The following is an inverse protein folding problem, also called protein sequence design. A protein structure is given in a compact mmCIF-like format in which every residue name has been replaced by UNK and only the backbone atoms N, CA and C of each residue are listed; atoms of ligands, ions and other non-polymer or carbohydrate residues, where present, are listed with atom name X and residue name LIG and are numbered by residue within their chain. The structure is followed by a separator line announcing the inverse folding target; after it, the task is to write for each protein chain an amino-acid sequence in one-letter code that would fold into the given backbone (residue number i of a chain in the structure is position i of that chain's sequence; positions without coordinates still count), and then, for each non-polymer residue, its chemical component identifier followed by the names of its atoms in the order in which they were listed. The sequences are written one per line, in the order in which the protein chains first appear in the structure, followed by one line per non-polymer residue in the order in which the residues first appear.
data_IF_570391409836
#
_entry.id   IF_570391409836
#
_cell.length_a   1.000
_cell.length_b   1.000
_cell.length_c   1.000
_cell.angle_alpha   90.00
_cell.angle_beta   90.00
_cell.angle_gamma   90.00
#
_symmetry.space_group_name_H-M   'P 1'
#
loop_
_entity.id
_entity.type
_entity.pdbx_description
1 polymer ?
#
# COMPACT_ATOMS: atom_id res chain seq x y z
N UNK A 1 0.74 -8.18 -13.71
CA UNK A 1 0.02 -8.51 -12.51
C UNK A 1 1.14 -9.79 -11.65
N UNK A 2 1.11 -9.44 -10.59
CA UNK A 2 2.02 -10.89 -9.37
C UNK A 2 1.11 -12.17 -9.69
N UNK A 3 2.31 -13.19 -9.16
CA UNK A 3 1.34 -14.46 -9.71
C UNK A 3 2.16 -14.83 -7.80
N UNK A 4 1.51 -15.73 -7.64
CA UNK A 4 1.91 -16.42 -6.17
C UNK A 4 2.84 -17.53 -6.56
N UNK A 5 3.88 -17.59 -5.07
CA UNK A 5 4.89 -17.84 -5.67
C UNK A 5 5.71 -17.56 -6.62
N UNK A 6 5.89 -16.54 -7.61
CA UNK A 6 6.57 -15.71 -8.08
C UNK A 6 7.63 -15.28 -7.23
N UNK A 7 8.87 -15.71 -7.59
CA UNK A 7 10.12 -15.21 -7.40
C UNK A 7 10.48 -13.76 -8.01
N UNK A 8 10.58 -12.77 -6.62
CA UNK A 8 10.95 -11.18 -7.48
C UNK A 8 12.21 -10.78 -7.51
N UNK A 9 13.11 -10.08 -8.72
CA UNK A 9 14.14 -9.83 -8.35
C UNK A 9 14.01 -8.24 -8.43
N UNK A 10 14.01 -8.34 -6.59
CA UNK A 10 14.22 -6.87 -6.03
C UNK A 10 15.48 -7.01 -5.44
N UNK A 11 16.16 -6.08 -5.04
CA UNK A 11 17.46 -5.22 -4.41
C UNK A 11 16.71 -5.31 -2.73
N UNK A 12 15.80 -5.26 -2.20
CA UNK A 12 15.48 -4.67 -1.01
C UNK A 12 14.92 -5.68 0.13
N UNK A 13 15.56 -6.00 1.49
CA UNK A 13 15.95 -6.85 2.15
C UNK A 13 14.70 -6.86 2.87
N UNK A 14 13.95 -6.11 3.29
CA UNK A 14 12.32 -5.69 4.04
C UNK A 14 12.01 -4.44 3.51
N UNK A 15 10.41 -4.05 3.82
CA UNK A 15 9.96 -3.08 3.43
C UNK A 15 8.61 -3.29 2.96
N UNK A 16 8.54 -1.76 2.66
CA UNK A 16 7.04 -1.31 2.20
C UNK A 16 7.26 -0.13 0.87
N UNK A 17 6.61 -1.00 -0.57
CA UNK A 17 6.79 0.26 -1.72
C UNK A 17 6.00 -0.11 -2.56
N UNK A 18 5.20 1.14 -3.22
CA UNK A 18 4.49 1.07 -4.31
C UNK A 18 5.05 1.28 -6.21
N UNK A 19 4.37 0.15 -6.10
CA UNK A 19 4.52 0.20 -8.13
C UNK A 19 3.01 0.49 -8.91
N UNK A 20 3.65 1.12 -9.50
CA UNK A 20 2.27 1.53 -10.87
C UNK A 20 2.39 0.55 -11.89
N UNK A 21 1.73 -0.21 -12.27
CA UNK A 21 1.47 -0.93 -14.17
C UNK A 21 0.30 -0.50 -14.38
N UNK A 22 -0.07 -0.59 -15.55
CA UNK A 22 -1.65 -0.52 -16.52
C UNK A 22 -2.16 0.01 -15.61
N UNK A 23 -2.33 1.14 -14.81
CA UNK A 23 -3.77 1.40 -13.49
C UNK A 23 -3.69 0.75 -12.39
N UNK A 24 -3.13 -0.36 -12.20
CA UNK A 24 -3.44 -0.94 -11.10
C UNK A 24 -1.74 -0.68 -9.98
N UNK A 25 -2.21 -0.45 -8.92
CA UNK A 25 -1.54 -0.01 -7.96
C UNK A 25 -0.85 -1.42 -6.99
N UNK A 26 0.70 -1.43 -6.71
CA UNK A 26 0.59 -2.58 -6.23
C UNK A 26 1.30 -2.24 -4.55
N UNK A 27 0.92 -2.61 -3.85
CA UNK A 27 1.34 -2.27 -2.11
C UNK A 27 2.40 -3.65 -1.65
N UNK A 28 3.70 -3.42 -2.14
CA UNK A 28 4.74 -4.42 -2.22
C UNK A 28 5.23 -4.64 -0.48
N UNK A 29 4.71 -5.50 0.17
CA UNK A 29 5.01 -5.39 1.76
C UNK A 29 5.71 -6.79 1.76
N UNK A 30 6.90 -6.77 1.95
CA UNK A 30 8.42 -7.55 2.21
C UNK A 30 8.49 -7.55 3.62
N UNK A 31 8.74 -8.48 4.35
CA UNK A 31 8.94 -9.11 5.77
C UNK A 31 9.93 -10.57 5.43
N UNK A 32 10.75 -10.49 6.07
CA UNK A 32 11.80 -11.84 6.63
C UNK A 32 10.94 -13.21 6.48
N UNK A 33 10.26 -12.59 7.93
CA UNK A 33 9.33 -14.31 8.03
C UNK A 33 7.74 -13.55 8.26
N UNK A 34 7.02 -14.47 7.54
CA UNK A 34 5.28 -14.12 7.98
C UNK A 34 5.07 -15.71 8.70
N UNK A 35 4.13 -15.58 9.91
CA UNK A 35 4.09 -16.46 10.91
C UNK A 35 2.66 -16.77 10.45
N UNK A 36 2.44 -18.19 10.65
CA UNK A 36 1.30 -18.39 10.36
C UNK A 36 -0.74 -18.44 10.48
N UNK A 37 -0.23 -17.11 11.54
CA UNK A 37 -1.74 -16.57 12.33
C UNK A 37 -1.64 -14.87 11.10
N UNK A 38 -0.66 -14.30 10.98
CA UNK A 38 -0.67 -13.40 9.96
C UNK A 38 -1.14 -13.74 8.46
N UNK A 39 -0.51 -14.70 7.74
CA UNK A 39 -0.95 -14.96 7.00
C UNK A 39 -2.72 -15.65 6.83
N UNK A 40 -2.86 -16.08 8.47
CA UNK A 40 -4.48 -16.44 8.42
C UNK A 40 -5.32 -14.98 8.39
N UNK A 41 -4.87 -14.27 8.88
CA UNK A 41 -5.21 -12.55 9.07
C UNK A 41 -5.50 -11.84 7.96
N UNK A 42 -4.02 -12.48 7.29
CA UNK A 42 -3.97 -11.50 5.82
C UNK A 42 -5.21 -11.73 4.71
N UNK A 43 -5.94 -13.60 5.12
CA UNK A 43 -6.93 -13.82 4.74
C UNK A 43 -8.59 -13.52 4.85
N UNK A 44 -8.27 -13.50 5.84
CA UNK A 44 -9.94 -13.25 6.80
C UNK A 44 -10.10 -12.04 7.31
N UNK A 45 -9.52 -11.22 7.69
CA UNK A 45 -9.61 -10.07 8.68
C UNK A 45 -9.69 -8.52 7.41
N UNK A 46 -9.98 -7.28 7.50
CA UNK A 46 -10.95 -6.27 6.76
C UNK A 46 -8.96 -5.60 6.65
N UNK A 47 -9.33 -4.82 5.40
CA UNK A 47 -7.83 -4.27 5.45
C UNK A 47 -8.33 -2.82 5.09
N UNK A 48 -8.42 -2.08 5.55
CA UNK A 48 -7.93 -0.45 5.28
C UNK A 48 -7.42 0.56 4.94
N UNK A 49 -7.63 1.34 3.69
CA UNK A 49 -6.63 1.98 2.83
C UNK A 49 -7.35 3.84 3.47
N UNK A 50 -6.22 4.43 4.15
CA UNK A 50 -6.87 5.99 4.36
C UNK A 50 -5.69 6.36 2.94
N UNK A 51 -6.01 7.90 2.64
CA UNK A 51 -5.27 8.22 1.51
C UNK A 51 -5.67 9.55 2.48
N UNK A 52 -4.22 10.58 2.40
CA UNK A 52 -4.21 11.87 2.98
C UNK A 52 -2.99 12.42 2.15
N UNK A 53 -3.13 13.76 2.16
CA UNK A 53 -1.95 14.67 1.71
C UNK A 53 -2.02 15.49 2.70
N UNK A 54 -0.80 16.04 3.23
CA UNK A 54 -0.35 16.19 4.43
C UNK A 54 1.53 17.12 3.96
N UNK A 55 1.64 18.79 4.14
CA UNK A 55 2.63 19.08 3.50
C UNK A 55 3.09 19.11 1.92
N UNK A 56 2.12 18.69 0.93
CA UNK A 56 1.90 18.15 -0.32
C UNK A 56 2.65 17.21 -0.58
N UNK A 57 2.60 16.02 0.29
CA UNK A 57 3.10 14.44 0.62
C UNK A 57 1.74 13.69 0.15
N UNK A 58 1.49 13.04 -1.08
CA UNK A 58 0.58 11.90 -0.67
C UNK A 58 1.17 10.84 -0.01
N UNK A 59 0.12 10.42 0.94
CA UNK A 59 0.39 8.88 1.66
C UNK A 59 -0.39 8.02 1.77
N UNK A 60 -0.73 6.89 1.71
CA UNK A 60 -1.57 5.71 2.26
C UNK A 60 -1.14 5.54 3.25
N UNK A 61 -2.08 4.83 3.86
CA UNK A 61 -2.09 4.27 5.34
C UNK A 61 -2.19 3.09 5.05
N UNK A 62 -1.90 1.85 5.21
CA UNK A 62 -2.17 1.04 5.16
C UNK A 62 -2.08 -0.19 6.62
N UNK A 63 -3.91 -0.10 6.49
CA UNK A 63 -4.20 -1.29 8.04
C UNK A 63 -4.34 -2.19 7.67
N UNK A 64 -3.41 -3.48 7.36
CA UNK A 64 -3.86 -5.04 7.35
C UNK A 64 -4.33 -5.50 9.00
N UNK A 65 -5.08 -5.58 9.47
CA UNK A 65 -5.34 -6.61 10.75
C UNK A 65 -4.71 -7.57 10.78
N UNK A 66 -3.49 -7.94 11.08
CA UNK A 66 -2.37 -8.91 11.45
C UNK A 66 -1.63 -8.32 12.81
N UNK A 67 -1.92 -8.02 13.56
CA UNK A 67 -1.38 -8.04 15.02
C UNK A 67 -1.00 -7.24 15.09
N UNK A 68 0.18 -5.89 14.78
CA UNK A 68 0.52 -4.99 14.65
C UNK A 68 0.67 -3.74 14.17
N UNK A 69 0.86 -3.53 12.94
CA UNK A 69 1.42 -2.47 12.37
C UNK A 69 0.18 -1.53 11.00
N UNK A 70 0.34 -0.43 11.18
CA UNK A 70 -0.20 1.01 10.18
C UNK A 70 1.05 0.76 9.34
N UNK A 71 1.42 0.96 8.59
CA UNK A 71 2.01 1.02 7.46
C UNK A 71 1.85 2.59 6.88
N UNK A 72 2.68 3.32 6.60
CA UNK A 72 2.75 4.83 5.96
C UNK A 72 3.62 4.41 4.78
N UNK A 73 2.96 4.58 3.80
CA UNK A 73 3.72 4.39 2.51
C UNK A 73 3.51 5.84 1.74
N UNK A 74 4.74 6.27 1.57
CA UNK A 74 4.52 7.90 0.88
C UNK A 74 4.52 7.76 -0.40
N UNK A 75 3.51 7.91 -1.18
CA UNK A 75 3.66 7.42 -2.58
C UNK A 75 3.76 8.45 -3.61
N UNK A 76 5.28 8.75 -4.35
CA UNK A 76 5.31 9.83 -4.87
C UNK A 76 4.28 9.40 -6.10
N UNK A 77 3.30 9.91 -6.16
CA UNK A 77 2.35 10.50 -7.13
C UNK A 77 2.78 10.65 -8.92
N UNK A 78 3.70 11.58 -8.66
CA UNK A 78 4.76 12.41 -10.38
C UNK A 78 5.30 11.06 -10.79
N UNK A 79 5.70 10.03 -10.20
CA UNK A 79 6.16 8.51 -11.36
C UNK A 79 4.75 7.83 -12.02
N UNK A 80 3.44 8.31 -11.43
CA UNK A 80 2.60 7.17 -12.02
C UNK A 80 1.46 8.28 -13.18
N UNK A 81 1.25 6.90 -13.93
CA UNK A 81 0.73 7.52 -15.07
C UNK A 81 -1.32 7.51 -14.95
N UNK A 82 -1.65 7.98 -14.20
CA UNK A 82 -3.11 7.98 -13.78
C UNK A 82 -3.56 8.46 -14.41
N UNK A 83 -4.90 8.33 -14.76
CA UNK A 83 -5.70 8.70 -15.48
C UNK A 83 -7.51 8.70 -14.53
N UNK A 84 -7.63 9.87 -13.74
CA UNK A 84 -8.44 9.85 -12.77
C UNK A 84 -9.76 9.62 -13.64
N UNK A 85 -9.98 9.30 -14.68
CA UNK A 85 -11.13 8.35 -15.46
C UNK A 85 -11.22 7.20 -15.34
N UNK A 86 -10.29 6.70 -15.03
CA UNK A 86 -10.24 5.17 -14.66
C UNK A 86 -10.82 4.72 -13.48
N UNK A 87 -10.67 3.68 -13.07
CA UNK A 87 -11.21 2.47 -11.77
C UNK A 87 -9.48 2.82 -11.71
N UNK A 88 -9.09 2.75 -10.29
CA UNK A 88 -8.13 2.57 -9.79
C UNK A 88 -8.32 1.17 -9.30
N UNK A 89 -7.25 0.08 -8.94
CA UNK A 89 -7.20 -1.12 -8.85
C UNK A 89 -6.09 -1.22 -8.00
N UNK A 90 -6.04 -1.84 -6.95
CA UNK A 90 -4.98 -1.79 -6.03
C UNK A 90 -4.86 -3.45 -5.64
N UNK A 91 -3.68 -4.08 -4.98
CA UNK A 91 -3.01 -5.23 -4.51
C UNK A 91 -2.32 -4.64 -4.01
N UNK A 92 -2.29 -5.81 -2.83
CA UNK A 92 -1.60 -6.62 -1.60
C UNK A 92 -0.98 -6.91 -1.87
N UNK A 93 0.53 -7.15 -2.32
CA UNK A 93 1.73 -8.26 -2.82
C UNK A 93 2.19 -8.19 -1.77
N UNK A 94 2.09 -9.65 -1.13
CA UNK A 94 3.16 -9.83 0.56
C UNK A 94 4.29 -10.64 -0.18
N UNK A 95 5.38 -10.55 0.63
CA UNK A 95 6.72 -11.45 0.10
C UNK A 95 7.38 -11.44 1.18
N UNK A 96 7.94 -12.90 1.24
CA UNK A 96 8.87 -13.47 2.19
C UNK A 96 10.12 -13.44 1.90
N UNK A 97 11.02 -13.69 2.86
CA UNK A 97 12.89 -13.25 2.87
C UNK A 97 13.41 -14.32 2.10
N UNK A 98 12.91 -15.10 1.52
CA UNK A 98 13.01 -15.73 -0.54
C UNK A 98 12.38 -14.69 -1.49
N UNK A 99 12.16 -13.51 -1.65
CA UNK A 99 11.56 -12.66 -2.47
C UNK A 99 10.58 -13.30 -3.01
N UNK A 100 9.61 -14.26 -2.62
CA UNK A 100 8.50 -15.11 -3.02
C UNK A 100 7.25 -14.45 -2.61
N UNK A 101 6.51 -13.70 -3.68
CA UNK A 101 4.91 -13.96 -3.76
C UNK A 101 4.63 -14.87 -3.14
N UNK A 102 4.28 -14.68 -1.77
CA UNK A 102 2.72 -15.70 -0.88
C UNK A 102 1.48 -15.26 -0.44
N UNK A 103 1.32 -14.16 -0.54
CA UNK A 103 -0.13 -13.57 -0.88
C UNK A 103 -0.60 -12.52 -1.84
N UNK A 104 -1.50 -12.20 -2.26
CA UNK A 104 -2.31 -11.30 -3.54
C UNK A 104 -3.25 -10.98 -2.64
N UNK A 105 -3.93 -9.68 -2.28
CA UNK A 105 -4.95 -9.32 -2.06
C UNK A 105 -5.36 -7.97 -3.05
N UNK A 106 -6.38 -8.79 -3.75
CA UNK A 106 -6.58 -7.17 -4.65
C UNK A 106 -8.24 -6.66 -4.40
N UNK A 107 -8.53 -5.38 -4.80
CA UNK A 107 -9.37 -4.83 -4.76
C UNK A 107 -9.47 -3.56 -5.94
N UNK A 108 -10.74 -2.68 -5.42
CA UNK A 108 -10.93 -1.41 -6.35
C UNK A 108 -11.29 -0.29 -5.16
N UNK A 109 -10.56 1.03 -5.89
CA UNK A 109 -10.99 2.05 -4.81
C UNK A 109 -12.06 2.42 -5.38
N UNK A 110 -12.45 3.28 -4.48
CA UNK A 110 -14.61 3.83 -5.12
C UNK A 110 -13.86 5.00 -6.26
N UNK A 111 -14.74 5.33 -6.87
CA UNK A 111 -14.22 6.33 -7.46
C UNK A 111 -14.13 7.76 -7.18
N UNK A 112 -15.17 7.78 -5.82
CA UNK A 112 -14.69 9.27 -5.38
C UNK A 112 -12.97 9.71 -5.28
N UNK A 113 -12.24 8.31 -4.84
CA UNK A 113 -10.82 8.56 -4.45
C UNK A 113 -10.34 9.40 -5.72
N UNK A 114 -10.28 8.89 -6.86
CA UNK A 114 -10.18 9.85 -7.83
C UNK A 114 -10.61 11.52 -7.89
N UNK A 115 -11.31 11.74 -7.10
CA UNK A 115 -11.65 13.10 -7.33
C UNK A 115 -10.98 13.80 -5.84
N UNK A 116 -10.10 13.20 -5.32
CA UNK A 116 -9.64 13.29 -3.66
C UNK A 116 -8.50 13.32 -3.93
N UNK A 117 -7.32 12.83 -5.00
CA UNK A 117 -6.42 13.08 -5.67
C UNK A 117 -5.97 14.64 -6.25
N UNK A 118 -4.47 14.80 -5.54
CA UNK A 118 -4.62 16.44 -5.66
C UNK A 118 -4.28 16.54 -7.69
N UNK A 119 -3.86 17.26 -8.04
CA UNK A 119 -2.95 18.00 -8.84
C UNK A 119 -1.40 18.29 -8.60
N UNK A 120 -0.51 17.15 -8.57
CA UNK A 120 0.94 17.36 -7.59
C UNK A 120 2.12 17.80 -8.75
N UNK A 121 2.79 19.18 -8.20
CA UNK A 121 4.13 19.57 -8.88
C UNK A 121 5.05 19.74 -7.86
N UNK A 122 6.14 18.81 -7.64
CA UNK A 122 6.98 19.26 -6.84
C UNK A 122 7.91 18.55 -7.10
N UNK A 123 9.46 19.13 -6.74
CA UNK A 123 10.52 18.21 -7.22
C UNK A 123 10.97 17.11 -6.39
N UNK A 124 11.99 15.68 -6.50
CA UNK A 124 11.88 14.69 -5.56
C UNK A 124 12.69 15.12 -4.46
N UNK A 125 13.48 16.32 -4.33
CA UNK A 125 14.02 16.46 -3.25
C UNK A 125 13.21 17.60 -2.18
N UNK A 126 11.93 18.59 -2.84
CA UNK A 126 11.00 18.81 -2.06
C UNK A 126 10.47 17.67 -0.88
N UNK A 127 9.81 16.67 -1.97
CA UNK A 127 9.02 15.80 -1.99
C UNK A 127 10.01 14.94 -0.40
N UNK A 128 11.04 14.29 -0.71
CA UNK A 128 12.29 13.89 0.25
C UNK A 128 12.17 14.80 1.72
N UNK A 129 12.37 16.21 1.65
CA UNK A 129 12.41 17.08 2.64
C UNK A 129 10.41 16.87 3.60
N UNK A 130 9.78 17.21 2.55
CA UNK A 130 8.38 17.42 3.25
C UNK A 130 8.04 15.72 4.02
N UNK A 131 8.60 14.85 3.50
CA UNK A 131 8.23 13.70 3.44
C UNK A 131 9.06 13.18 5.47
N UNK A 132 10.32 13.32 5.29
CA UNK A 132 11.33 13.85 6.42
C UNK A 132 10.77 14.42 7.27
N UNK A 133 9.75 15.72 7.52
CA UNK A 133 9.22 16.08 8.43
C UNK A 133 8.37 15.88 8.63
N UNK A 134 7.26 14.95 7.88
CA UNK A 134 6.32 13.86 8.08
C UNK A 134 6.36 13.24 9.34
N UNK A 135 7.48 12.12 9.34
CA UNK A 135 7.77 10.88 9.98
C UNK A 135 8.65 11.46 11.25
N UNK A 136 9.35 12.83 11.67
CA UNK A 136 9.86 13.30 12.31
C UNK A 136 8.18 13.95 13.68
N UNK A 137 7.11 14.02 13.00
CA UNK A 137 6.51 15.04 13.65
C UNK A 137 5.64 14.37 14.22
N UNK A 138 5.18 13.05 14.06
CA UNK A 138 4.59 12.46 14.32
C UNK A 138 3.73 10.44 14.11
N UNK A 139 3.53 9.79 14.84
CA UNK A 139 3.21 8.33 14.20
C UNK A 139 2.43 8.20 13.31
N UNK A 140 2.36 7.04 12.23
CA UNK A 140 1.44 6.75 11.32
C UNK A 140 0.07 6.88 11.79
N UNK A 141 -0.31 6.17 12.69
CA UNK A 141 -1.98 5.99 12.94
C UNK A 141 -2.39 7.36 13.32
N UNK A 142 -1.52 8.37 14.08
CA UNK A 142 -2.13 9.46 14.40
C UNK A 142 -2.65 10.46 13.30
N UNK A 143 -1.88 10.31 11.86
CA UNK A 143 -2.75 10.75 10.82
C UNK A 143 -3.74 10.51 10.42
N UNK A 144 -4.13 9.27 10.83
CA UNK A 144 -5.87 8.64 10.10
C UNK A 144 -6.80 9.73 10.04
N UNK A 145 -6.83 10.63 11.17
CA UNK A 145 -8.08 11.77 11.45
C UNK A 145 -7.95 12.60 10.41
N UNK A 146 -6.40 12.62 9.62
CA UNK A 146 -6.54 13.67 8.51
C UNK A 146 -6.66 12.80 7.32
N UNK A 147 -7.61 11.98 7.02
CA UNK A 147 -7.69 11.07 5.67
C UNK A 147 -8.51 11.94 5.36
N UNK A 148 -8.28 12.18 3.92
CA UNK A 148 -9.35 12.65 2.82
C UNK A 148 -9.97 11.70 1.86
N UNK A 149 -9.50 10.58 2.43
CA UNK A 149 -10.36 9.28 2.08
C UNK A 149 -10.06 8.09 2.70
N UNK A 150 -11.05 7.13 2.89
CA UNK A 150 -11.38 5.72 3.77
C UNK A 150 -11.80 4.92 2.83
N UNK A 151 -11.19 3.32 2.85
CA UNK A 151 -11.92 2.40 2.42
C UNK A 151 -11.66 0.93 2.82
N UNK A 152 -13.02 0.69 3.54
CA UNK A 152 -12.82 -0.49 4.03
C UNK A 152 -13.16 -1.75 3.37
N UNK A 153 -12.42 -2.87 3.31
CA UNK A 153 -11.56 -3.66 2.42
C UNK A 153 -12.34 -4.75 3.39
N UNK A 154 -13.57 -5.23 3.37
CA UNK A 154 -13.85 -6.51 4.08
C UNK A 154 -14.24 -8.28 3.03
N UNK A 155 -13.90 -7.87 2.32
CA UNK A 155 -14.08 -8.87 1.21
C UNK A 155 -13.47 -9.16 0.05
N UNK A 156 -12.40 -8.28 0.10
CA UNK A 156 -11.18 -8.58 -1.22
C UNK A 156 -10.82 -9.76 -1.61
N UNK A 157 -10.55 -10.31 -3.29
CA UNK A 157 -10.12 -11.33 -3.11
C UNK A 157 -8.86 -11.83 -2.68
N UNK A 158 -8.70 -12.95 -2.41
CA UNK A 158 -7.43 -13.24 -1.04
C UNK A 158 -6.99 -14.29 -2.17
N UNK A 159 -5.96 -14.09 -3.15
CA UNK A 159 -5.01 -15.60 -3.37
C UNK A 159 -3.78 -15.68 -2.53
N UNK A 160 -3.60 -16.84 -2.00
CA UNK A 160 -2.58 -17.20 -1.42
C UNK A 160 -2.19 -18.90 -1.71
N UNK A 161 -0.51 -18.31 -1.44
CA UNK A 161 0.03 -20.10 -2.19
C UNK A 161 0.33 -21.22 -1.31
N UNK A 162 0.25 -20.26 0.40
CA UNK A 162 0.43 -21.45 1.26
C UNK A 162 -0.37 -21.88 1.60
N UNK A 163 -0.43 -23.37 1.41
CA UNK A 163 -1.58 -24.32 1.97
C UNK A 163 -1.27 -24.94 3.45
N UNK A 164 -2.17 -24.04 4.78
CA UNK A 164 -1.95 -24.65 5.72
C UNK A 164 -2.71 -26.23 6.37
#
# INVERSE_FOLDING_TARGET
MYEINQVLDIATSEGIWVEEKDNHWYFMIQDEKWYPEEIKAIRNRVSKIHFLVERKVPLFLVQIEDVLECSDIPVYLKDFNYDKKNLFFYHFVFIDGLKRVIAIRSGSLDSSFALKLPDFSMSEKEFEENYHLLTNEKEPYEWEEKALFEQIDEKGEVLCGLSF
#
